data_IF_128449172106
#
_entry.id   IF_128449172106
#
_cell.length_a   1.000
_cell.length_b   1.000
_cell.length_c   1.000
_cell.angle_alpha   90.00
_cell.angle_beta   90.00
_cell.angle_gamma   90.00
#
_symmetry.space_group_name_H-M   'P 1'
#
loop_
_entity.id
_entity.type
_entity.pdbx_description
1 polymer ?
#
# COMPACT_ATOMS: atom_id res chain seq x y z
N UNK A 1 -4.99 -17.78 -4.79
CA UNK A 1 -3.86 -17.23 -4.39
C UNK A 1 -2.62 -17.75 -5.05
N UNK A 2 -2.16 -16.95 -5.96
CA UNK A 2 -0.77 -16.98 -6.96
C UNK A 2 0.26 -17.02 -6.77
N UNK A 3 1.38 -17.72 -6.79
CA UNK A 3 2.31 -17.69 -6.25
C UNK A 3 3.23 -17.77 -7.68
N UNK A 4 4.03 -16.10 -7.71
CA UNK A 4 5.01 -16.30 -8.86
C UNK A 4 5.97 -15.74 -8.49
N UNK A 5 7.58 -15.55 -8.73
CA UNK A 5 8.89 -14.25 -8.84
C UNK A 5 8.68 -13.12 -9.20
N UNK A 6 8.92 -11.82 -9.08
CA UNK A 6 8.94 -11.04 -9.78
C UNK A 6 9.33 -11.04 -10.99
N UNK A 7 8.86 -10.02 -11.84
CA UNK A 7 8.84 -10.20 -13.26
C UNK A 7 10.23 -9.17 -13.19
N UNK A 8 10.91 -9.34 -14.10
CA UNK A 8 12.15 -8.37 -14.21
C UNK A 8 12.36 -8.11 -15.52
N UNK A 9 12.30 -6.89 -16.29
CA UNK A 9 12.43 -6.55 -17.42
C UNK A 9 14.06 -5.87 -17.46
N UNK A 10 14.70 -5.25 -18.92
CA UNK A 10 15.91 -4.82 -18.87
C UNK A 10 15.37 -3.51 -20.15
N UNK A 11 15.42 -2.60 -19.88
CA UNK A 11 15.44 -1.32 -21.22
C UNK A 11 16.76 -0.49 -21.48
N UNK A 12 17.32 -0.74 -22.40
CA UNK A 12 18.18 0.04 -22.97
C UNK A 12 18.04 1.80 -23.20
N UNK A 13 18.87 2.70 -22.63
CA UNK A 13 18.07 3.68 -22.91
C UNK A 13 19.00 4.21 -24.40
N UNK A 14 18.59 4.95 -25.43
CA UNK A 14 19.20 5.32 -26.73
C UNK A 14 20.17 5.76 -26.47
N UNK A 15 21.27 5.90 -27.44
CA UNK A 15 22.77 6.54 -27.54
C UNK A 15 22.56 7.43 -28.09
N UNK A 16 23.42 9.10 -28.09
CA UNK A 16 23.21 9.91 -28.65
C UNK A 16 24.36 10.32 -29.61
N UNK A 17 25.33 9.36 -29.46
CA UNK A 17 26.23 9.05 -30.42
C UNK A 17 26.63 7.55 -31.11
N UNK A 18 26.76 7.62 -32.36
CA UNK A 18 26.43 6.46 -33.20
C UNK A 18 27.58 5.41 -32.34
N UNK A 19 27.58 4.51 -31.55
CA UNK A 19 28.74 3.56 -30.54
C UNK A 19 29.48 2.81 -31.93
N UNK A 20 30.44 2.53 -30.90
CA UNK A 20 31.50 1.52 -31.40
C UNK A 20 30.77 0.57 -31.63
N UNK A 21 30.57 -0.70 -32.70
CA UNK A 21 29.97 -1.79 -32.73
C UNK A 21 30.68 -2.86 -31.73
N UNK A 22 30.09 -3.68 -30.51
CA UNK A 22 30.27 -4.68 -30.30
C UNK A 22 30.57 -4.65 -28.36
N UNK A 23 29.74 -3.43 -28.03
CA UNK A 23 30.07 -3.52 -26.70
C UNK A 23 28.65 -4.19 -25.65
N UNK A 24 28.10 -4.70 -26.33
CA UNK A 24 26.85 -5.67 -25.84
C UNK A 24 26.26 -5.82 -27.02
N UNK A 25 25.38 -7.52 -26.80
CA UNK A 25 24.64 -8.11 -27.58
C UNK A 25 23.57 -8.75 -26.63
N UNK A 26 22.47 -8.48 -27.59
CA UNK A 26 21.06 -8.94 -27.10
C UNK A 26 20.82 -10.48 -27.88
N UNK A 27 20.37 -11.29 -26.94
CA UNK A 27 20.35 -12.52 -27.39
C UNK A 27 18.47 -13.01 -27.08
N UNK A 28 18.10 -13.01 -28.51
CA UNK A 28 16.32 -13.25 -28.33
C UNK A 28 16.21 -14.26 -29.07
N UNK A 29 15.90 -15.19 -27.60
CA UNK A 29 15.71 -16.48 -27.94
C UNK A 29 13.99 -16.61 -27.70
N UNK A 30 13.48 -16.97 -29.16
CA UNK A 30 11.65 -16.89 -28.99
C UNK A 30 10.83 -17.72 -28.02
N UNK A 31 11.16 -18.38 -27.11
CA UNK A 31 11.18 -19.83 -26.44
C UNK A 31 11.51 -19.54 -25.14
N UNK A 32 12.32 -18.68 -25.08
CA UNK A 32 13.68 -18.31 -22.90
C UNK A 32 13.80 -17.15 -22.87
N UNK A 33 13.94 -16.67 -21.89
CA UNK A 33 14.07 -15.76 -21.31
C UNK A 33 15.62 -14.86 -21.61
N UNK A 34 14.97 -13.98 -22.35
CA UNK A 34 16.35 -12.67 -23.62
C UNK A 34 17.38 -12.76 -23.00
N UNK A 35 18.85 -13.26 -23.58
CA UNK A 35 20.21 -12.79 -22.61
C UNK A 35 20.44 -11.59 -23.10
N UNK A 36 21.21 -10.76 -22.20
CA UNK A 36 22.15 -9.61 -22.77
C UNK A 36 23.64 -9.93 -22.23
N UNK A 37 24.25 -9.46 -23.34
CA UNK A 37 26.03 -10.20 -22.97
C UNK A 37 26.08 -8.26 -23.11
N UNK A 38 27.12 -8.40 -21.97
CA UNK A 38 27.75 -7.26 -21.88
C UNK A 38 29.40 -7.09 -21.84
N UNK A 39 29.90 -6.56 -23.42
CA UNK A 39 31.43 -7.04 -23.29
C UNK A 39 32.52 -5.74 -23.18
N UNK A 40 33.46 -6.10 -22.48
CA UNK A 40 34.05 -4.90 -21.97
C UNK A 40 35.17 -5.27 -22.45
N UNK A 41 35.68 -4.46 -23.65
CA UNK A 41 37.12 -4.71 -24.36
C UNK A 41 38.30 -4.24 -23.36
N UNK A 42 39.04 -4.83 -23.44
CA UNK A 42 40.09 -4.43 -22.92
C UNK A 42 40.94 -3.17 -23.27
N UNK A 43 41.81 -2.61 -22.22
CA UNK A 43 42.34 -1.28 -22.10
C UNK A 43 44.16 -1.99 -22.26
N UNK A 44 44.14 -2.04 -23.62
CA UNK A 44 45.63 -2.70 -23.68
C UNK A 44 46.76 -1.65 -23.76
N UNK A 45 46.45 -0.49 -22.95
CA UNK A 45 47.45 0.56 -23.12
C UNK A 45 47.90 0.97 -21.00
N UNK A 46 47.49 -0.16 -20.35
CA UNK A 46 47.51 0.22 -18.90
C UNK A 46 48.59 -1.39 -18.21
N UNK A 47 49.05 -2.18 -19.52
CA UNK A 47 50.14 -2.84 -19.41
C UNK A 47 50.13 -4.12 -18.08
N UNK A 48 48.79 -4.12 -17.37
CA UNK A 48 49.07 -5.04 -16.32
C UNK A 48 48.25 -5.94 -16.80
N UNK A 49 48.38 -8.02 -16.68
CA UNK A 49 47.72 -8.57 -16.92
C UNK A 49 46.53 -8.40 -15.77
N UNK A 50 44.50 -8.21 -16.62
CA UNK A 50 44.01 -8.02 -15.26
C UNK A 50 43.58 -8.93 -15.65
N UNK A 51 42.82 -9.81 -14.44
CA UNK A 51 41.39 -10.93 -14.16
C UNK A 51 40.23 -10.58 -14.40
N UNK A 52 40.22 -9.47 -14.63
CA UNK A 52 38.77 -8.60 -14.79
C UNK A 52 37.91 -9.26 -15.65
N UNK A 53 36.48 -10.00 -15.14
CA UNK A 53 36.05 -10.49 -16.37
C UNK A 53 35.64 -9.73 -17.08
N UNK A 54 35.84 -10.18 -18.80
CA UNK A 54 35.49 -9.68 -19.57
C UNK A 54 34.00 -9.61 -20.23
N UNK A 55 33.11 -10.59 -20.21
CA UNK A 55 31.80 -11.14 -20.35
C UNK A 55 30.64 -10.83 -19.12
N UNK A 56 30.08 -10.61 -18.92
CA UNK A 56 28.87 -10.60 -17.88
C UNK A 56 27.42 -10.88 -18.80
N UNK A 57 26.93 -11.84 -18.36
CA UNK A 57 25.70 -11.83 -19.22
C UNK A 57 24.43 -12.54 -18.13
N UNK A 58 23.61 -11.84 -18.28
CA UNK A 58 22.26 -11.78 -17.72
C UNK A 58 21.02 -11.75 -18.55
N UNK A 59 20.24 -12.83 -17.52
CA UNK A 59 18.54 -13.05 -17.66
C UNK A 59 17.62 -12.23 -17.69
N UNK A 60 16.97 -11.96 -18.25
CA UNK A 60 15.64 -10.98 -18.30
C UNK A 60 14.25 -11.88 -18.90
N UNK A 61 13.29 -11.55 -18.67
CA UNK A 61 12.00 -12.07 -19.16
C UNK A 61 11.98 -11.57 -20.86
N UNK A 62 11.97 -10.13 -20.84
CA UNK A 62 12.70 -9.34 -22.20
C UNK A 62 13.29 -8.25 -21.93
N UNK A 63 13.94 -7.49 -22.75
CA UNK A 63 14.99 -6.65 -22.96
C UNK A 63 14.70 -5.62 -24.14
N UNK A 64 14.52 -4.76 -24.06
CA UNK A 64 13.93 -3.49 -24.74
C UNK A 64 15.28 -2.46 -25.27
N UNK A 65 15.18 -3.13 -26.44
CA UNK A 65 16.78 -2.76 -26.93
C UNK A 65 16.35 -0.47 -27.05
N UNK A 66 17.65 -0.20 -27.68
CA UNK A 66 17.62 1.40 -28.10
C UNK A 66 16.00 2.22 -28.55
N UNK A 67 15.87 0.98 -29.48
CA UNK A 67 14.17 1.92 -30.56
C UNK A 67 13.07 1.00 -30.25
N UNK A 68 13.13 0.78 -28.43
CA UNK A 68 11.66 0.00 -28.14
C UNK A 68 10.76 1.44 -27.62
N UNK A 69 9.66 1.52 -28.38
CA UNK A 69 8.71 2.61 -28.04
C UNK A 69 8.26 2.70 -26.67
N UNK A 70 7.68 3.50 -26.31
CA UNK A 70 6.86 3.21 -24.53
C UNK A 70 5.89 2.99 -24.55
N UNK A 71 4.62 2.66 -26.26
CA UNK A 71 3.56 1.95 -26.22
C UNK A 71 4.15 0.48 -25.89
N UNK A 72 4.85 -0.26 -26.55
CA UNK A 72 5.43 -1.85 -26.53
C UNK A 72 5.66 -2.24 -25.10
N UNK A 73 6.49 -1.08 -24.35
CA UNK A 73 7.19 -1.18 -22.90
C UNK A 73 5.91 -0.89 -22.13
N UNK A 74 4.64 -0.54 -22.70
CA UNK A 74 3.23 -0.48 -21.78
C UNK A 74 2.37 -1.80 -21.93
N UNK A 75 2.58 -2.09 -23.21
CA UNK A 75 1.86 -3.32 -23.49
C UNK A 75 2.60 -4.78 -22.69
N UNK A 76 3.60 -4.78 -22.82
CA UNK A 76 4.28 -6.49 -22.23
C UNK A 76 4.57 -5.72 -20.89
N UNK A 77 4.45 -4.96 -19.98
CA UNK A 77 5.14 -4.88 -19.14
C UNK A 77 3.68 -4.33 -18.00
N UNK A 78 3.27 -3.01 -17.83
CA UNK A 78 1.79 -2.24 -17.77
C UNK A 78 0.60 -2.58 -17.62
N UNK A 79 0.55 -3.32 -18.83
CA UNK A 79 -1.18 -3.80 -19.55
C UNK A 79 -1.41 -4.92 -18.67
N UNK A 80 -0.69 -6.15 -18.15
CA UNK A 80 -0.76 -7.29 -17.74
C UNK A 80 -1.02 -7.16 -16.13
N UNK A 81 -0.19 -5.99 -15.33
CA UNK A 81 -0.57 -5.59 -14.28
C UNK A 81 -1.45 -4.88 -14.16
N UNK A 82 -2.02 -3.75 -14.90
CA UNK A 82 -3.43 -3.36 -14.93
C UNK A 82 -4.61 -3.94 -14.88
N UNK A 83 -4.23 -5.36 -15.94
CA UNK A 83 -5.34 -6.31 -16.38
C UNK A 83 -5.83 -6.81 -14.69
N UNK A 84 -4.51 -7.35 -14.06
CA UNK A 84 -4.54 -7.70 -12.44
C UNK A 84 -4.69 -7.19 -11.50
N UNK A 85 -4.58 -5.29 -11.34
CA UNK A 85 -5.68 -4.67 -10.51
C UNK A 85 -7.01 -4.23 -11.16
N UNK A 86 -7.49 -4.64 -12.44
CA UNK A 86 -9.00 -4.00 -12.39
C UNK A 86 -9.29 -6.04 -11.52
N UNK A 87 -9.15 -6.99 -11.85
CA UNK A 87 -9.42 -8.03 -11.77
C UNK A 87 -9.65 -8.15 -9.82
N UNK A 88 -8.72 -7.24 -9.13
CA UNK A 88 -8.76 -7.04 -7.90
C UNK A 88 -7.39 -7.68 -6.67
N UNK A 89 -6.02 -7.86 -8.02
CA UNK A 89 -5.21 -7.74 -7.19
C UNK A 89 -4.27 -6.80 -7.22
N UNK A 90 -3.44 -6.68 -6.14
CA UNK A 90 -2.38 -5.78 -6.06
C UNK A 90 -1.36 -5.89 -6.87
N UNK A 91 -0.82 -4.48 -8.07
CA UNK A 91 0.35 -4.37 -8.39
C UNK A 91 1.59 -3.21 -7.99
N UNK A 92 2.70 -3.61 -8.85
CA UNK A 92 3.74 -2.74 -8.79
C UNK A 92 4.62 -2.79 -9.62
N UNK A 93 4.50 -2.02 -10.41
CA UNK A 93 5.52 -1.35 -11.37
C UNK A 93 7.01 -0.33 -10.72
N UNK A 94 8.16 -1.13 -10.63
CA UNK A 94 9.09 -0.04 -10.34
C UNK A 94 10.40 0.60 -11.13
N UNK A 95 10.75 1.62 -11.73
CA UNK A 95 12.21 1.17 -12.64
C UNK A 95 13.23 1.42 -11.85
N UNK A 96 14.10 1.11 -12.03
CA UNK A 96 15.52 1.03 -11.14
C UNK A 96 16.76 1.46 -11.93
N UNK A 97 17.38 1.75 -11.65
CA UNK A 97 18.99 2.37 -12.41
C UNK A 97 19.66 3.89 -12.11
N UNK A 98 20.83 3.94 -12.84
CA UNK A 98 21.12 5.06 -12.19
C UNK A 98 20.54 6.36 -12.89
N UNK A 99 21.29 7.63 -12.20
CA UNK A 99 20.90 9.03 -12.75
C UNK A 99 20.95 8.56 -14.46
N UNK A 100 20.00 9.08 -15.10
CA UNK A 100 19.73 9.63 -16.75
C UNK A 100 19.95 8.35 -17.49
N UNK A 101 19.43 7.04 -17.01
CA UNK A 101 19.27 5.83 -17.34
C UNK A 101 17.93 5.36 -18.26
N UNK A 102 16.79 6.49 -17.86
CA UNK A 102 15.47 6.32 -17.81
C UNK A 102 14.53 6.04 -17.65
N UNK A 103 14.47 5.93 -16.47
CA UNK A 103 13.85 5.57 -15.31
C UNK A 103 12.16 6.59 -15.38
N UNK A 104 12.29 7.93 -15.02
CA UNK A 104 11.10 8.94 -15.56
C UNK A 104 10.82 9.06 -16.82
N UNK A 105 11.93 8.60 -17.95
CA UNK A 105 11.35 8.31 -18.87
C UNK A 105 10.35 7.38 -18.98
N UNK A 106 10.57 5.94 -18.60
CA UNK A 106 9.96 5.06 -18.68
C UNK A 106 8.42 5.38 -17.82
N UNK A 107 8.82 5.74 -16.48
CA UNK A 107 7.70 6.06 -15.40
C UNK A 107 6.44 7.00 -16.52
N UNK A 108 6.82 8.39 -16.03
CA UNK A 108 6.00 9.56 -16.74
C UNK A 108 6.17 9.62 -17.87
N UNK A 109 6.94 9.31 -18.58
CA UNK A 109 7.45 9.82 -19.95
C UNK A 109 7.85 11.47 -20.34
N UNK A 110 7.97 11.76 -21.46
CA UNK A 110 8.75 12.95 -21.71
C UNK A 110 7.45 14.06 -21.80
N UNK A 111 7.61 14.80 -21.84
CA UNK A 111 6.82 16.21 -21.84
C UNK A 111 6.25 16.99 -23.01
N UNK A 112 7.27 16.62 -24.05
CA UNK A 112 7.17 17.06 -25.53
C UNK A 112 6.20 16.36 -26.77
N UNK A 113 5.68 15.16 -26.39
CA UNK A 113 5.33 14.45 -27.67
C UNK A 113 4.32 13.42 -26.92
N UNK A 114 2.89 13.60 -27.12
CA UNK A 114 2.29 12.75 -27.10
C UNK A 114 2.82 11.69 -26.60
N UNK A 115 3.86 10.73 -28.06
CA UNK A 115 4.05 9.22 -28.19
C UNK A 115 4.86 9.01 -27.20
N UNK A 116 5.45 10.09 -26.22
CA UNK A 116 6.46 10.27 -25.04
C UNK A 116 6.28 9.38 -23.98
N UNK A 117 4.42 9.77 -24.03
CA UNK A 117 3.68 9.42 -22.45
C UNK A 117 4.21 7.81 -22.06
N UNK A 118 5.04 7.66 -20.51
CA UNK A 118 5.15 6.59 -19.77
C UNK A 118 4.41 5.64 -19.50
N UNK A 119 4.46 4.90 -18.93
CA UNK A 119 3.82 3.82 -17.79
C UNK A 119 2.49 4.28 -17.34
N UNK A 120 2.71 5.74 -16.12
CA UNK A 120 1.67 5.78 -15.54
C UNK A 120 0.41 6.70 -16.71
N UNK A 121 0.43 7.59 -17.47
CA UNK A 121 -0.20 8.17 -18.10
C UNK A 121 -1.08 6.88 -18.99
N UNK A 122 -0.54 5.94 -19.82
CA UNK A 122 -0.68 5.34 -20.69
C UNK A 122 -1.74 4.11 -19.76
N UNK A 123 -1.08 3.87 -18.35
CA UNK A 123 -2.05 2.86 -17.98
C UNK A 123 -3.37 3.69 -16.94
N UNK A 124 -3.14 5.11 -16.85
CA UNK A 124 -4.67 5.74 -16.67
C UNK A 124 -5.21 5.65 -17.56
N UNK A 125 -4.99 6.04 -18.87
CA UNK A 125 -5.69 5.93 -20.04
C UNK A 125 -6.64 4.60 -20.36
N UNK A 126 -6.19 3.21 -20.24
CA UNK A 126 -6.08 1.93 -20.20
C UNK A 126 -7.38 1.17 -18.88
N UNK A 127 -6.84 1.45 -17.84
CA UNK A 127 -7.91 1.12 -16.66
C UNK A 127 -9.18 2.28 -16.56
N UNK A 128 -9.22 3.42 -17.33
CA UNK A 128 -10.92 4.36 -17.18
C UNK A 128 -10.91 3.95 -18.66
N UNK A 129 -10.37 3.46 -19.40
CA UNK A 129 -11.19 2.69 -20.60
C UNK A 129 -11.78 1.47 -20.28
N UNK A 130 -10.91 0.62 -19.66
CA UNK A 130 -12.14 -0.64 -19.40
C UNK A 130 -13.11 -0.62 -18.02
N UNK A 131 -12.87 0.75 -17.14
CA UNK A 131 -13.66 0.72 -16.23
C UNK A 131 -14.93 1.15 -17.07
N UNK A 132 -14.66 1.77 -17.94
CA UNK A 132 -16.42 2.90 -18.98
C UNK A 132 -17.02 1.39 -19.73
N UNK A 133 -16.04 0.64 -20.02
CA UNK A 133 -16.68 -0.92 -21.28
C UNK A 133 -17.33 -1.52 -19.85
N UNK A 134 -16.91 -1.56 -19.14
CA UNK A 134 -17.61 -2.87 -17.54
C UNK A 134 -18.71 -2.01 -16.99
N UNK A 135 -20.19 -2.61 -17.31
CA UNK A 135 -21.44 -2.00 -16.88
C UNK A 135 -21.25 -3.26 -16.03
N UNK A 136 -20.96 -3.89 -15.58
CA UNK A 136 -21.19 -5.28 -14.69
C UNK A 136 -21.25 -4.69 -13.13
N UNK A 137 -19.97 -3.63 -12.79
CA UNK A 137 -19.58 -3.39 -11.42
C UNK A 137 -19.29 -1.80 -11.50
N UNK A 138 -19.83 -1.21 -10.24
CA UNK A 138 -19.46 0.04 -9.78
C UNK A 138 -17.91 0.00 -9.25
N UNK A 139 -17.14 1.25 -10.22
CA UNK A 139 -15.82 1.71 -9.52
C UNK A 139 -15.66 2.82 -8.92
N UNK A 140 -14.94 2.76 -7.82
CA UNK A 140 -14.36 3.84 -7.40
C UNK A 140 -12.74 3.85 -7.51
N UNK A 141 -12.72 4.90 -8.15
CA UNK A 141 -10.71 5.27 -8.41
C UNK A 141 -10.46 6.13 -7.39
N UNK A 142 -9.52 5.95 -6.28
CA UNK A 142 -8.78 7.25 -6.00
C UNK A 142 -7.28 7.45 -6.10
N UNK A 143 -6.67 7.89 -5.94
CA UNK A 143 -5.19 8.69 -6.39
C UNK A 143 -4.16 9.15 -5.10
N UNK A 144 -2.98 9.12 -5.05
CA UNK A 144 -1.93 9.57 -4.15
C UNK A 144 -0.94 9.20 -4.77
N UNK A 145 -0.16 10.41 -4.47
CA UNK A 145 1.30 10.80 -4.89
C UNK A 145 2.11 10.69 -3.80
N UNK A 146 2.92 10.40 -3.00
CA UNK A 146 4.39 10.19 -2.58
C UNK A 146 5.41 10.47 -3.14
N UNK A 147 6.34 11.29 -2.62
CA UNK A 147 7.54 11.66 -2.83
C UNK A 147 8.58 11.31 -1.11
N UNK A 148 9.70 10.35 -1.31
CA UNK A 148 10.35 10.26 -0.65
C UNK A 148 11.72 10.83 -0.41
N UNK A 149 11.86 12.07 0.07
CA UNK A 149 13.32 12.53 -0.13
C UNK A 149 13.91 12.67 1.60
N UNK A 150 15.00 12.32 1.09
CA UNK A 150 16.18 11.64 2.51
C UNK A 150 15.14 11.65 3.65
N UNK A 151 14.94 10.57 3.49
CA UNK A 151 14.02 9.47 4.47
C UNK A 151 12.66 10.15 5.34
N UNK A 152 12.18 11.46 4.89
CA UNK A 152 11.11 11.97 4.56
C UNK A 152 10.20 11.56 3.54
N UNK A 153 8.77 11.50 4.05
CA UNK A 153 7.63 10.96 3.08
C UNK A 153 6.77 12.73 2.84
N UNK A 154 6.74 13.16 1.59
CA UNK A 154 5.92 14.43 1.38
C UNK A 154 4.46 13.91 0.18
N UNK A 155 3.65 14.66 0.65
CA UNK A 155 2.38 14.30 -0.09
C UNK A 155 2.14 15.26 -1.27
N UNK A 156 2.81 15.24 -3.12
CA UNK A 156 2.96 15.99 -3.90
C UNK A 156 1.29 16.01 -4.05
N UNK A 157 -0.19 15.74 -3.80
CA UNK A 157 -1.33 16.07 -4.34
C UNK A 157 -2.18 16.95 -3.21
N UNK A 158 -1.35 18.28 -1.89
CA UNK A 158 -1.82 18.97 -1.36
C UNK A 158 -2.44 19.91 -2.34
N UNK A 159 -3.55 20.42 -2.21
CA UNK A 159 -4.23 21.40 -3.24
C UNK A 159 -4.13 22.73 -2.97
N UNK A 160 -3.45 22.80 -1.42
CA UNK A 160 -2.49 24.56 -0.81
C UNK A 160 -1.24 24.77 -1.82
N UNK A 161 -1.80 25.38 -3.09
CA UNK A 161 -0.74 25.63 -4.04
C UNK A 161 0.29 26.65 -3.85
N UNK A 162 0.73 26.89 -1.91
CA UNK A 162 1.42 27.67 -1.59
C UNK A 162 2.92 27.22 -1.22
N UNK A 163 3.26 26.07 -1.75
CA UNK A 163 4.65 25.01 -1.52
C UNK A 163 5.58 25.85 -2.53
N UNK A 164 6.48 26.48 -2.11
CA UNK A 164 7.52 26.71 -2.72
C UNK A 164 8.73 25.70 -2.48
N UNK A 165 8.43 25.00 -1.43
CA UNK A 165 9.82 23.73 -1.28
C UNK A 165 9.12 22.95 -0.80
N UNK A 166 10.23 21.80 -0.95
CA UNK A 166 9.57 19.99 -0.67
C UNK A 166 9.22 20.33 0.88
N UNK A 167 9.48 20.84 1.28
CA UNK A 167 9.39 20.98 3.13
C UNK A 167 8.42 21.65 3.54
N UNK A 168 7.61 22.53 2.67
CA UNK A 168 6.57 22.82 2.59
C UNK A 168 5.23 22.10 2.99
N UNK A 169 5.09 21.34 2.05
CA UNK A 169 3.98 20.12 1.29
C UNK A 169 3.88 19.45 3.07
N UNK A 170 3.02 18.45 3.28
CA UNK A 170 2.42 18.04 4.04
C UNK A 170 3.85 16.36 4.54
N UNK A 171 4.10 16.79 5.67
CA UNK A 171 4.90 15.33 5.70
C UNK A 171 3.75 14.26 6.33
N UNK A 172 4.30 13.24 5.01
CA UNK A 172 3.04 11.74 5.49
C UNK A 172 4.54 10.92 6.59
N UNK A 173 3.73 10.23 7.68
CA UNK A 173 3.76 9.69 8.54
C UNK A 173 3.53 8.08 8.14
N UNK A 174 4.27 7.40 8.91
CA UNK A 174 3.79 5.47 8.41
C UNK A 174 3.42 5.53 9.98
N UNK A 175 2.16 4.54 9.86
CA UNK A 175 1.67 4.09 11.63
C UNK A 175 1.42 2.49 11.11
N UNK A 176 1.38 1.55 11.79
CA UNK A 176 0.85 0.23 11.95
C UNK A 176 0.38 -0.02 12.50
N UNK A 177 -0.86 -1.29 12.12
CA UNK A 177 -1.88 -1.49 13.14
C UNK A 177 -1.65 -2.62 14.06
N UNK A 178 -2.37 -2.81 14.58
CA UNK A 178 -2.13 -4.73 15.47
C UNK A 178 -1.75 -5.69 14.30
N UNK A 179 -2.70 -5.78 12.91
CA UNK A 179 -2.28 -6.64 12.22
C UNK A 179 -1.23 -6.60 11.66
N UNK A 180 -0.13 -5.91 11.89
CA UNK A 180 1.14 -4.92 11.14
C UNK A 180 0.72 -4.54 9.56
N UNK A 181 -0.08 -3.80 9.39
CA UNK A 181 -0.73 -3.10 8.15
C UNK A 181 0.08 -1.79 7.79
N UNK A 182 0.21 -1.05 6.96
CA UNK A 182 1.04 -0.36 7.15
C UNK A 182 -0.09 1.10 6.33
N UNK A 183 -0.13 2.09 7.45
CA UNK A 183 -1.39 2.96 7.34
C UNK A 183 -0.41 4.47 7.16
N UNK A 184 -0.29 5.23 5.76
CA UNK A 184 0.25 6.81 5.78
C UNK A 184 -0.84 7.75 5.60
N UNK A 185 -0.55 8.54 7.31
CA UNK A 185 -1.12 9.46 7.54
C UNK A 185 -0.46 10.77 7.06
N UNK A 186 -1.29 11.56 6.77
CA UNK A 186 -1.24 13.10 6.14
C UNK A 186 -1.09 12.84 4.46
N UNK A 187 -1.31 11.17 4.30
CA UNK A 187 -1.18 11.36 2.63
C UNK A 187 -2.42 11.54 1.98
N UNK A 188 -2.76 12.45 1.11
CA UNK A 188 -4.05 12.42 0.51
C UNK A 188 -4.57 11.42 -0.34
N UNK A 189 -6.06 10.81 -0.36
CA UNK A 189 -6.80 10.28 -1.33
C UNK A 189 -7.81 10.99 -2.24
N UNK A 190 -7.48 11.48 -3.27
CA UNK A 190 -7.92 11.69 -4.28
C UNK A 190 -9.02 11.14 -5.25
N UNK A 191 -10.43 11.18 -4.82
CA UNK A 191 -11.16 10.72 -5.79
C UNK A 191 -11.15 11.24 -7.34
N UNK A 192 -10.56 10.17 -8.42
CA UNK A 192 -10.86 10.23 -10.20
C UNK A 192 -11.84 9.81 -10.53
N UNK A 193 -13.01 10.43 -11.09
CA UNK A 193 -13.79 9.94 -12.12
C UNK A 193 -13.66 10.03 -13.57
N UNK A 194 -12.96 10.43 -13.85
CA UNK A 194 -12.52 10.37 -15.54
C UNK A 194 -10.78 10.14 -15.57
N UNK A 195 -10.60 10.04 -16.27
CA UNK A 195 -9.14 9.70 -16.85
C UNK A 195 -8.21 11.08 -16.82
N UNK A 196 -8.91 12.29 -17.30
CA UNK A 196 -8.98 13.70 -17.45
C UNK A 196 -8.42 14.25 -15.88
N UNK A 197 -9.34 13.72 -14.99
CA UNK A 197 -8.93 13.91 -13.72
C UNK A 197 -7.74 13.28 -12.67
N UNK A 198 -7.82 12.24 -13.16
CA UNK A 198 -6.38 11.41 -13.01
C UNK A 198 -5.62 12.23 -13.59
N UNK A 199 -5.26 12.48 -14.93
CA UNK A 199 -4.03 13.02 -15.24
C UNK A 199 -3.62 14.10 -15.17
N UNK A 200 -4.85 15.21 -14.87
CA UNK A 200 -4.75 16.57 -13.82
C UNK A 200 -3.95 16.48 -12.62
N UNK A 201 -4.18 15.31 -11.51
CA UNK A 201 -3.66 14.92 -10.49
C UNK A 201 -1.86 14.30 -10.75
N UNK A 202 -1.53 13.44 -11.54
CA UNK A 202 -0.64 12.99 -12.11
C UNK A 202 0.60 14.87 -12.37
N UNK A 203 -0.45 15.37 -13.46
CA UNK A 203 0.62 16.68 -13.81
C UNK A 203 0.60 17.91 -12.53
N UNK A 204 -0.23 17.74 -11.60
CA UNK A 204 0.00 18.73 -10.60
C UNK A 204 1.11 18.16 -9.59
N UNK A 205 1.40 16.51 -9.17
CA UNK A 205 2.46 16.20 -8.41
C UNK A 205 3.51 16.50 -9.15
N UNK A 206 3.67 16.36 -10.53
CA UNK A 206 4.90 16.65 -11.19
C UNK A 206 5.23 17.93 -11.34
N UNK A 207 3.83 18.81 -11.24
CA UNK A 207 3.97 20.47 -11.31
C UNK A 207 5.01 20.57 -9.37
N UNK A 208 4.32 20.07 -8.55
CA UNK A 208 4.98 20.68 -7.30
C UNK A 208 6.28 20.04 -7.29
N UNK A 209 6.67 18.71 -7.87
CA UNK A 209 7.82 17.86 -7.77
C UNK A 209 8.89 18.96 -8.46
N UNK A 210 8.62 19.29 -9.36
CA UNK A 210 9.47 20.43 -10.58
C UNK A 210 9.27 22.00 -9.34
N UNK A 211 8.40 22.36 -9.01
CA UNK A 211 8.85 23.49 -8.12
C UNK A 211 9.49 23.22 -7.09
N UNK A 212 9.18 22.39 -6.44
CA UNK A 212 10.47 21.88 -5.46
C UNK A 212 11.95 21.79 -5.83
N UNK A 213 11.86 21.51 -7.46
CA UNK A 213 13.54 21.64 -7.69
C UNK A 213 14.45 22.63 -7.41
N UNK A 214 15.48 23.22 -7.12
CA UNK A 214 15.98 24.17 -7.36
C UNK A 214 17.37 23.98 -7.71
N UNK A 215 18.29 24.92 -8.14
CA UNK A 215 19.79 24.49 -8.68
C UNK A 215 20.87 24.03 -7.75
N UNK A 216 20.21 24.34 -6.50
CA UNK A 216 20.89 23.74 -5.45
C UNK A 216 20.42 22.60 -4.41
N UNK A 217 19.32 22.09 -5.04
CA UNK A 217 18.64 20.85 -4.40
C UNK A 217 17.87 20.03 -5.95
N UNK A 218 18.76 19.54 -6.49
CA UNK A 218 18.15 18.14 -8.18
C UNK A 218 17.47 16.97 -7.23
N UNK A 219 16.47 17.64 -6.73
CA UNK A 219 15.39 16.47 -5.68
C UNK A 219 14.60 15.63 -6.85
N UNK A 220 14.72 15.60 -7.84
CA UNK A 220 14.10 14.90 -8.98
C UNK A 220 14.50 13.78 -8.92
N UNK A 221 16.40 13.51 -9.30
CA UNK A 221 16.97 12.68 -9.36
C UNK A 221 17.15 11.69 -8.31
N UNK A 222 16.86 12.07 -7.06
CA UNK A 222 17.65 11.98 -5.34
C UNK A 222 16.68 11.28 -4.62
N UNK A 223 15.08 11.78 -4.99
CA UNK A 223 13.94 11.24 -4.44
C UNK A 223 13.10 9.88 -5.03
N UNK A 224 12.60 9.35 -4.72
CA UNK A 224 11.38 8.25 -4.73
C UNK A 224 10.42 8.66 -5.13
N UNK A 225 9.84 8.59 -6.47
CA UNK A 225 8.04 8.92 -6.41
C UNK A 225 7.59 7.98 -6.38
N UNK A 226 6.52 7.72 -6.00
CA UNK A 226 5.34 6.77 -5.57
C UNK A 226 4.03 6.99 -6.05
N UNK A 227 3.63 7.08 -7.40
CA UNK A 227 2.45 7.33 -7.52
C UNK A 227 1.48 6.15 -7.74
N UNK A 228 0.16 5.92 -6.88
CA UNK A 228 -0.47 4.94 -6.60
C UNK A 228 -2.23 5.18 -7.12
N UNK A 229 -2.87 4.05 -7.76
CA UNK A 229 -3.88 4.00 -8.15
C UNK A 229 -5.05 2.85 -6.82
N UNK A 230 -5.66 3.25 -6.25
CA UNK A 230 -6.61 2.47 -5.74
C UNK A 230 -7.67 2.67 -6.27
N UNK A 231 -7.96 1.15 -6.62
CA UNK A 231 -9.62 0.82 -7.07
C UNK A 231 -10.23 0.28 -6.03
N UNK A 232 -11.55 0.61 -5.83
CA UNK A 232 -12.48 -0.12 -5.62
C UNK A 232 -13.57 -1.06 -6.53
N UNK A 233 -13.94 -2.48 -6.63
CA UNK A 233 -14.83 -2.43 -7.22
C UNK A 233 -15.72 -3.19 -6.45
N UNK A 234 -17.40 -3.42 -7.04
CA UNK A 234 -18.27 -3.81 -6.66
C UNK A 234 -19.60 -4.20 -7.67
N UNK A 235 -19.99 -5.56 -7.48
CA UNK A 235 -21.27 -5.90 -8.17
C UNK A 235 -22.29 -5.22 -7.44
N UNK A 236 -23.31 -4.70 -8.43
CA UNK A 236 -24.43 -4.20 -7.93
C UNK A 236 -25.22 -5.43 -7.10
N UNK A 237 -25.66 -5.34 -5.86
CA UNK A 237 -26.39 -5.97 -5.04
C UNK A 237 -25.53 -7.11 -4.74
N UNK A 238 -24.23 -6.90 -4.62
CA UNK A 238 -23.12 -7.68 -3.67
C UNK A 238 -22.98 -7.16 -2.85
N UNK A 239 -22.44 -8.05 -1.47
CA UNK A 239 -21.95 -7.79 -0.28
C UNK A 239 -20.60 -7.62 -0.22
N UNK A 240 -19.66 -8.05 -1.48
CA UNK A 240 -18.51 -8.12 -1.50
C UNK A 240 -18.02 -7.00 -2.15
N UNK A 241 -16.66 -6.02 -1.64
CA UNK A 241 -16.08 -5.22 -2.43
C UNK A 241 -14.62 -5.61 -2.98
N UNK A 242 -14.00 -5.32 -3.87
CA UNK A 242 -12.87 -5.56 -4.34
C UNK A 242 -12.03 -4.44 -4.30
N UNK A 243 -10.50 -4.42 -3.39
CA UNK A 243 -10.08 -3.57 -3.41
C UNK A 243 -8.60 -4.14 -4.08
N UNK A 244 -7.75 -2.88 -4.95
CA UNK A 244 -6.37 -3.38 -5.33
C UNK A 244 -5.76 -2.14 -5.06
N UNK A 245 -4.48 -2.09 -5.06
CA UNK A 245 -3.68 -0.62 -5.25
C UNK A 245 -2.61 -1.45 -6.42
N UNK A 246 -2.29 -0.44 -7.45
CA UNK A 246 -1.38 -0.15 -8.10
C UNK A 246 -0.07 0.71 -7.79
N UNK A 247 1.01 0.39 -7.85
CA UNK A 247 2.23 1.03 -7.35
C UNK A 247 2.71 1.40 -8.76
N UNK A 248 3.36 2.58 -8.89
CA UNK A 248 3.98 3.10 -10.25
C UNK A 248 5.15 4.00 -9.55
N UNK A 249 6.21 3.34 -9.81
CA UNK A 249 7.39 4.00 -8.47
C UNK A 249 7.99 4.24 -9.79
N UNK A 250 8.70 5.57 -9.53
CA UNK A 250 10.32 5.71 -10.00
C UNK A 250 11.15 6.21 -8.76
N UNK A 251 12.10 5.31 -9.05
CA UNK A 251 13.25 5.15 -7.92
C UNK A 251 14.14 6.64 -8.28
N UNK A 252 14.99 6.38 -7.33
CA UNK A 252 15.99 7.49 -7.41
C UNK A 252 17.30 6.80 -7.74
N UNK A 253 18.32 8.03 -8.37
CA UNK A 253 19.55 6.72 -9.10
C UNK A 253 20.31 6.17 -8.27
N UNK A 254 20.58 4.72 -8.82
CA UNK A 254 21.42 4.18 -7.77
C UNK A 254 23.08 3.84 -7.98
N UNK A 255 23.59 5.36 -8.47
CA UNK A 255 24.96 5.79 -8.30
C UNK A 255 25.54 5.76 -7.27
N UNK A 256 26.91 5.43 -7.12
CA UNK A 256 28.08 5.31 -5.86
C UNK A 256 28.28 6.87 -5.60
N UNK A 257 27.86 7.91 -4.35
CA UNK A 257 27.82 8.73 -3.79
C UNK A 257 29.58 9.17 -4.35
N UNK A 258 30.48 7.82 -3.93
CA UNK A 258 31.83 8.30 -4.64
C UNK A 258 32.12 8.98 -5.79
N UNK A 259 31.69 8.48 -6.95
CA UNK A 259 32.11 8.89 -8.42
C UNK A 259 31.50 10.35 -8.67
N UNK A 260 30.56 10.91 -7.85
CA UNK A 260 30.12 12.52 -8.09
C UNK A 260 30.76 13.77 -7.80
N UNK A 261 31.33 13.22 -6.75
CA UNK A 261 32.48 13.89 -6.66
C UNK A 261 32.16 15.53 -5.71
N UNK A 262 30.96 15.26 -4.99
CA UNK A 262 30.12 16.53 -4.77
C UNK A 262 30.60 16.50 -2.97
N UNK A 263 30.64 17.55 -2.36
CA UNK A 263 30.71 17.88 -0.94
C UNK A 263 29.97 18.54 -0.14
N UNK A 264 30.22 18.69 0.96
CA UNK A 264 29.21 19.52 1.90
C UNK A 264 27.68 18.92 1.83
N UNK A 265 26.64 19.57 1.89
CA UNK A 265 25.20 18.95 2.26
C UNK A 265 24.61 18.45 0.97
N UNK A 266 25.54 18.50 -0.14
CA UNK A 266 25.15 17.38 -1.33
C UNK A 266 25.51 16.06 -0.64
N UNK A 267 26.77 16.12 -0.37
CA UNK A 267 27.13 14.40 0.16
C UNK A 267 26.51 13.91 1.17
N UNK A 268 25.84 14.46 2.08
CA UNK A 268 24.80 14.23 3.30
C UNK A 268 23.94 13.66 2.60
N UNK A 269 23.08 14.76 1.67
CA UNK A 269 21.38 14.06 0.76
C UNK A 269 22.15 13.29 -0.14
N UNK A 270 23.16 13.02 -0.82
CA UNK A 270 23.59 11.94 -1.47
C UNK A 270 24.14 10.38 -0.77
N UNK A 271 24.24 10.37 0.35
CA UNK A 271 24.20 9.16 1.54
C UNK A 271 22.89 8.62 1.82
N UNK A 272 21.65 9.92 2.14
CA UNK A 272 20.54 9.29 2.58
C UNK A 272 19.85 8.70 1.50
N UNK A 273 20.27 9.33 0.17
CA UNK A 273 19.86 8.43 -0.83
C UNK A 273 20.09 7.05 -1.29
N UNK A 274 21.49 6.83 -0.89
CA UNK A 274 21.83 5.80 -1.24
C UNK A 274 21.86 4.74 0.13
N UNK A 275 21.06 5.61 1.52
CA UNK A 275 20.55 4.94 2.63
C UNK A 275 19.38 3.96 2.06
N UNK A 276 18.26 4.67 1.47
CA UNK A 276 17.05 4.17 1.44
C UNK A 276 17.56 3.02 -0.05
N UNK A 277 18.12 3.18 -0.98
CA UNK A 277 18.39 2.08 -1.53
C UNK A 277 19.62 0.62 -1.19
N UNK A 278 20.32 0.84 -0.24
CA UNK A 278 20.67 0.21 0.73
C UNK A 278 19.79 -0.86 1.27
N UNK A 279 18.86 -0.16 1.75
CA UNK A 279 18.08 -0.95 2.79
C UNK A 279 17.21 -1.84 1.96
N UNK A 280 16.30 -1.05 0.69
CA UNK A 280 16.12 -2.07 -0.49
C UNK A 280 16.76 -3.17 -0.87
N UNK A 281 18.34 -3.26 -0.60
CA UNK A 281 19.30 -4.30 -1.59
C UNK A 281 19.29 -5.09 -0.10
N UNK A 282 19.05 -4.69 1.28
CA UNK A 282 19.13 -5.74 2.60
C UNK A 282 18.19 -6.70 2.40
N UNK A 283 16.63 -5.66 2.16
CA UNK A 283 15.01 -6.89 1.95
C UNK A 283 15.85 -7.58 1.01
N UNK A 284 15.94 -6.89 -0.18
CA UNK A 284 16.13 -8.14 -1.21
C UNK A 284 16.76 -9.47 -0.94
N UNK A 285 18.07 -9.00 -0.40
CA UNK A 285 19.53 -10.61 0.28
C UNK A 285 18.41 -10.98 1.12
N UNK A 286 17.56 -10.60 2.39
CA UNK A 286 17.05 -11.06 2.72
C UNK A 286 16.09 -11.77 2.83
N UNK A 287 14.98 -11.55 1.60
CA UNK A 287 14.12 -12.18 1.18
C UNK A 287 14.75 -13.34 0.54
N UNK A 288 16.14 -13.42 -0.57
CA UNK A 288 16.37 -14.54 -1.01
C UNK A 288 17.08 -15.66 -0.27
N UNK A 289 17.11 -15.35 1.18
CA UNK A 289 17.95 -16.25 2.16
C UNK A 289 17.30 -17.13 2.36
N UNK A 290 16.85 -18.53 2.39
CA UNK A 290 15.74 -19.56 2.66
C UNK A 290 15.25 -19.69 3.87
N UNK A 291 15.88 -18.75 5.09
CA UNK A 291 16.07 -19.24 6.80
C UNK A 291 15.17 -18.20 7.15
N UNK A 292 15.42 -17.22 6.56
CA UNK A 292 15.79 -15.82 7.71
C UNK A 292 13.94 -15.28 7.57
N UNK A 293 13.80 -15.15 9.26
CA UNK A 293 12.87 -14.64 9.44
C UNK A 293 12.06 -13.32 9.59
N UNK A 294 13.21 -12.27 10.09
CA UNK A 294 12.93 -11.08 10.24
C UNK A 294 13.63 -10.16 8.70
N UNK A 295 12.82 -9.60 8.19
CA UNK A 295 13.06 -8.92 6.71
C UNK A 295 12.89 -7.41 7.54
N UNK A 296 14.04 -6.24 7.05
CA UNK A 296 14.25 -4.87 7.93
C UNK A 296 12.88 -4.66 6.71
N UNK A 297 11.57 -4.25 6.50
CA UNK A 297 11.80 -3.21 6.23
C UNK A 297 11.22 -1.98 6.62
N UNK A 298 11.55 -1.99 8.04
CA UNK A 298 11.39 -0.77 9.06
C UNK A 298 12.27 0.30 8.58
N UNK A 299 13.20 -0.03 7.83
CA UNK A 299 14.70 0.17 8.22
C UNK A 299 14.87 2.03 7.31
N UNK A 300 13.88 1.94 6.38
CA UNK A 300 13.27 2.85 5.54
C UNK A 300 12.06 3.37 5.20
N UNK A 301 11.43 4.51 5.10
CA UNK A 301 10.22 4.58 4.49
C UNK A 301 9.63 3.70 3.18
N UNK A 302 10.58 3.96 2.06
CA UNK A 302 10.18 3.30 0.51
C UNK A 302 10.18 1.75 1.47
N UNK A 303 10.92 1.24 1.80
CA UNK A 303 10.86 -0.36 2.25
C UNK A 303 9.60 -0.76 2.64
N UNK A 304 9.35 0.17 4.10
CA UNK A 304 7.75 0.16 4.20
C UNK A 304 6.63 0.51 3.82
N UNK A 305 6.31 1.40 2.69
CA UNK A 305 5.56 1.30 1.96
C UNK A 305 5.17 0.26 0.69
N UNK A 306 6.71 -0.40 0.24
CA UNK A 306 6.86 -1.34 -0.77
C UNK A 306 6.53 -2.66 0.17
N UNK A 307 6.11 -2.76 1.11
CA UNK A 307 6.52 -4.25 1.92
C UNK A 307 5.32 -5.06 1.63
N UNK A 308 4.60 -5.00 0.73
CA UNK A 308 3.61 -5.66 0.13
C UNK A 308 4.02 -6.45 -1.23
N UNK A 309 4.55 -5.27 -1.99
CA UNK A 309 5.70 -5.52 -3.69
C UNK A 309 6.51 -5.88 -3.46
N UNK A 310 7.53 -6.55 -2.11
CA UNK A 310 8.71 -6.90 -2.01
C UNK A 310 8.78 -8.36 -1.15
N UNK A 311 7.73 -9.96 -1.76
CA UNK A 311 7.47 -10.74 -0.70
C UNK A 311 6.49 -11.14 -0.20
N UNK A 312 5.51 -9.83 -0.55
CA UNK A 312 4.23 -10.14 0.15
C UNK A 312 3.16 -9.95 -0.71
N UNK A 313 1.75 -9.63 -0.49
CA UNK A 313 0.36 -9.83 -1.15
C UNK A 313 0.58 -8.80 -2.38
N UNK A 314 1.47 -9.41 -3.42
CA UNK A 314 1.27 -8.06 -4.62
C UNK A 314 1.80 -9.04 -6.09
N UNK A 315 1.17 -8.32 -7.36
CA UNK A 315 2.10 -8.82 -8.76
C UNK A 315 3.13 -7.42 -9.08
N UNK A 316 4.39 -8.13 -8.89
CA UNK A 316 5.46 -7.18 -8.98
C UNK A 316 6.26 -7.52 -9.82
N UNK A 317 6.81 -6.12 -10.44
CA UNK A 317 7.45 -6.07 -12.23
C UNK A 317 8.51 -4.53 -11.95
N UNK A 318 9.81 -5.19 -12.15
CA UNK A 318 10.97 -4.19 -11.92
C UNK A 318 10.93 -3.81 -13.71
N UNK A 319 11.90 -2.86 -13.55
CA UNK A 319 12.02 -2.49 -14.72
C UNK A 319 13.60 -2.07 -14.77
N UNK A 320 15.01 -2.70 -15.15
CA UNK A 320 15.99 -2.04 -14.92
C UNK A 320 16.45 -1.13 -16.48
N UNK A 321 16.28 0.46 -15.94
CA UNK A 321 17.01 0.80 -17.13
C UNK A 321 18.47 1.09 -17.34
N UNK A 322 19.22 0.94 -18.37
CA UNK A 322 20.73 0.94 -18.55
C UNK A 322 21.18 1.61 -19.78
N UNK A 323 22.14 2.23 -19.18
CA UNK A 323 23.13 2.94 -20.21
C UNK A 323 24.08 2.34 -20.37
N UNK A 324 24.67 1.96 -21.46
CA UNK A 324 25.47 1.01 -22.22
C UNK A 324 26.81 1.86 -23.20
N UNK A 325 26.83 3.18 -22.68
CA UNK A 325 28.32 4.01 -22.94
C UNK A 325 28.73 4.19 -21.70
N UNK A 326 30.36 3.79 -22.44
CA UNK A 326 31.62 3.07 -21.63
C UNK A 326 31.84 3.67 -20.45
N UNK A 327 31.38 5.48 -19.77
CA UNK A 327 31.11 5.78 -18.54
C UNK A 327 30.18 5.31 -17.64
N UNK A 328 29.23 4.48 -17.71
CA UNK A 328 28.21 4.11 -17.17
C UNK A 328 28.34 2.21 -17.18
N UNK A 329 28.49 1.45 -17.95
CA UNK A 329 28.93 0.48 -17.80
C UNK A 329 29.05 -0.32 -16.58
N UNK A 330 29.62 -0.12 -15.74
CA UNK A 330 29.97 -0.48 -14.24
C UNK A 330 28.81 -0.43 -13.67
N UNK A 331 28.03 0.95 -13.75
CA UNK A 331 26.43 0.99 -12.80
C UNK A 331 25.59 -0.05 -13.26
N UNK A 332 25.25 -0.11 -15.24
CA UNK A 332 24.54 -0.80 -15.53
C UNK A 332 24.85 -2.03 -15.37
N UNK A 333 26.22 -3.05 -14.80
CA UNK A 333 26.64 -4.20 -14.32
C UNK A 333 26.04 -4.27 -13.12
N UNK A 334 25.95 -3.22 -12.54
CA UNK A 334 25.28 -3.58 -11.20
C UNK A 334 24.03 -3.15 -10.89
N UNK A 335 23.19 -2.88 -12.11
CA UNK A 335 21.59 -2.79 -12.09
C UNK A 335 21.32 -4.08 -12.52
N UNK A 336 21.69 -4.38 -13.57
CA UNK A 336 21.54 -6.23 -14.09
C UNK A 336 21.59 -6.75 -13.06
N UNK A 337 22.44 -6.66 -12.21
CA UNK A 337 23.14 -8.08 -11.00
C UNK A 337 22.18 -7.49 -9.74
N UNK A 338 21.56 -6.75 -9.55
CA UNK A 338 20.53 -6.52 -8.39
C UNK A 338 18.92 -6.76 -9.16
N UNK A 339 18.62 -6.55 -10.13
CA UNK A 339 17.71 -7.30 -11.34
C UNK A 339 17.62 -8.76 -10.82
N UNK A 340 18.62 -9.70 -10.80
CA UNK A 340 19.12 -10.95 -10.79
C UNK A 340 18.58 -11.56 -9.46
N UNK A 341 18.96 -10.59 -8.90
CA UNK A 341 18.31 -10.94 -7.25
C UNK A 341 17.03 -10.81 -6.60
N UNK A 342 16.42 -9.47 -7.44
CA UNK A 342 14.86 -9.38 -7.32
C UNK A 342 14.19 -10.57 -8.10
N UNK A 343 14.53 -11.26 -8.70
CA UNK A 343 13.95 -12.34 -9.83
C UNK A 343 13.88 -13.51 -8.58
N UNK A 344 14.79 -13.55 -8.01
CA UNK A 344 14.58 -14.61 -6.85
C UNK A 344 13.70 -14.77 -6.03
N UNK A 345 12.88 -13.22 -5.57
CA UNK A 345 11.90 -13.18 -4.50
C UNK A 345 10.48 -13.63 -5.16
N UNK A 346 9.61 -13.86 -4.30
CA UNK A 346 8.35 -14.85 -4.51
C UNK A 346 7.60 -14.05 -3.99
N UNK A 347 6.64 -13.66 -4.42
CA UNK A 347 5.30 -12.81 -3.92
C UNK A 347 4.19 -14.23 -3.89
N UNK A 348 3.00 -13.90 -3.21
CA UNK A 348 1.91 -14.29 -2.55
C UNK A 348 0.54 -13.02 -3.25
N UNK A 349 0.15 -13.27 -4.17
CA UNK A 349 -0.74 -12.53 -4.19
C UNK A 349 -2.30 -13.37 -4.46
N UNK A 350 -2.85 -12.27 -3.42
CA UNK A 350 -4.06 -12.93 -3.55
C UNK A 350 -5.45 -11.85 -3.65
N UNK A 351 -6.57 -12.10 -4.59
CA UNK A 351 -6.98 -11.60 -4.47
C UNK A 351 -8.26 -11.09 -3.04
N UNK A 352 -7.61 -9.43 -3.05
CA UNK A 352 -8.39 -8.61 -2.23
C UNK A 352 -10.07 -8.13 -2.24
N UNK A 353 -10.67 -9.49 -1.38
CA UNK A 353 -12.00 -9.55 -1.27
C UNK A 353 -12.75 -9.29 0.04
N UNK A 354 -13.45 -7.98 0.35
CA UNK A 354 -13.51 -7.77 1.78
C UNK A 354 -15.55 -7.21 1.71
N UNK A 355 -16.24 -8.10 2.50
CA UNK A 355 -17.55 -8.07 3.12
C UNK A 355 -17.80 -6.73 3.46
N UNK A 356 -18.09 -5.85 2.64
CA UNK A 356 -19.01 -4.22 3.06
C UNK A 356 -19.00 -4.05 4.21
N UNK A 357 -18.40 -3.38 5.34
CA UNK A 357 -18.76 -3.83 6.94
C UNK A 357 -19.86 -3.35 6.94
N UNK A 358 -20.84 -2.28 6.00
CA UNK A 358 -21.99 -1.81 6.56
C UNK A 358 -23.33 -2.51 6.25
N UNK A 359 -22.75 -3.66 5.02
CA UNK A 359 -24.20 -4.22 4.76
C UNK A 359 -23.95 -5.52 5.71
N UNK A 360 -22.76 -5.85 6.13
CA UNK A 360 -22.20 -6.81 7.04
C UNK A 360 -23.08 -5.97 8.71
N UNK A 361 -23.08 -4.94 9.29
CA UNK A 361 -23.89 -4.14 10.03
C UNK A 361 -25.51 -4.55 10.01
N UNK A 362 -25.87 -4.29 8.76
CA UNK A 362 -27.10 -4.16 8.45
C UNK A 362 -27.47 -5.77 8.66
N UNK A 363 -27.05 -6.42 8.11
CA UNK A 363 -26.98 -7.75 8.06
C UNK A 363 -26.96 -8.69 9.73
N UNK A 364 -25.96 -8.53 9.97
CA UNK A 364 -26.22 -8.71 11.37
C UNK A 364 -27.41 -8.04 12.48
N UNK A 365 -28.08 -6.93 12.39
CA UNK A 365 -29.04 -6.09 12.92
C UNK A 365 -30.36 -6.59 12.33
N UNK A 366 -30.11 -7.32 10.91
CA UNK A 366 -31.73 -7.93 10.77
C UNK A 366 -31.18 -9.66 11.35
N UNK A 367 -30.62 -10.14 11.69
CA UNK A 367 -30.13 -11.75 11.87
C UNK A 367 -30.58 -11.06 13.66
N UNK A 368 -30.00 -10.58 14.31
CA UNK A 368 -30.21 -9.66 15.77
C UNK A 368 -32.05 -9.66 15.94
N UNK A 369 -32.39 -8.64 15.10
CA UNK A 369 -33.83 -8.94 15.27
C UNK A 369 -34.76 -10.14 14.85
N UNK A 370 -34.43 -10.72 14.09
CA UNK A 370 -35.39 -12.21 13.74
C UNK A 370 -35.06 -12.84 15.06
N UNK A 371 -33.68 -13.43 15.71
CA UNK A 371 -33.43 -14.26 16.79
C UNK A 371 -34.45 -13.67 17.37
N UNK A 372 -34.19 -12.12 18.15
CA UNK A 372 -34.74 -11.62 19.56
C UNK A 372 -36.12 -11.99 18.79
N UNK A 373 -37.16 -11.64 17.85
CA UNK A 373 -38.25 -12.29 17.41
C UNK A 373 -38.67 -13.41 17.63
N UNK A 374 -37.78 -14.88 17.56
CA UNK A 374 -37.89 -16.24 17.48
C UNK A 374 -37.58 -16.42 18.92
N UNK A 375 -36.54 -15.96 19.82
CA UNK A 375 -36.79 -16.28 20.95
C UNK A 375 -38.08 -15.54 21.93
N UNK A 376 -39.17 -14.38 21.34
CA UNK A 376 -40.00 -13.89 21.89
C UNK A 376 -40.84 -14.98 22.16
N UNK A 377 -41.05 -15.36 20.82
CA UNK A 377 -41.87 -16.07 20.15
C UNK A 377 -42.07 -18.07 20.82
N UNK A 378 -40.39 -18.41 20.95
CA UNK A 378 -40.30 -19.59 21.91
C UNK A 378 -40.78 -19.54 23.75
N UNK A 379 -40.04 -18.04 24.03
CA UNK A 379 -39.96 -17.68 25.89
C UNK A 379 -41.17 -17.58 25.86
N UNK A 380 -42.34 -17.15 24.97
CA UNK A 380 -43.32 -16.05 24.86
C UNK A 380 -43.14 -14.47 25.92
N UNK A 381 -42.24 -14.28 26.28
CA UNK A 381 -41.54 -13.11 26.93
C UNK A 381 -41.15 -12.37 25.82
N UNK A 382 -41.33 -10.99 25.65
CA UNK A 382 -40.81 -9.77 25.03
C UNK A 382 -39.99 -9.06 26.11
N UNK A 383 -38.60 -9.90 26.00
CA UNK A 383 -37.72 -9.05 27.24
C UNK A 383 -37.68 -7.74 26.61
N UNK A 384 -38.31 -6.39 27.31
CA UNK A 384 -37.99 -5.35 27.46
C UNK A 384 -36.64 -4.82 28.02
N UNK A 385 -36.15 -3.80 27.84
CA UNK A 385 -34.92 -3.22 28.90
C UNK A 385 -35.79 -3.22 30.00
N UNK A 386 -36.78 -2.91 30.80
CA UNK A 386 -37.74 -3.18 32.10
C UNK A 386 -37.97 -4.14 32.26
N UNK A 387 -37.95 -4.54 33.53
CA UNK A 387 -39.07 -5.70 34.31
C UNK A 387 -40.48 -4.86 33.81
N UNK A 388 -41.58 -5.47 33.79
CA UNK A 388 -42.92 -5.33 33.62
C UNK A 388 -43.44 -4.89 35.46
N UNK A 389 -44.52 -4.49 35.32
CA UNK A 389 -44.83 -3.89 37.02
C UNK A 389 -45.34 -5.21 37.38
N UNK A 390 -46.34 -5.93 36.98
CA UNK A 390 -46.48 -7.52 37.20
C UNK A 390 -45.43 -8.00 37.87
N UNK A 391 -44.55 -7.98 37.09
CA UNK A 391 -43.47 -9.05 37.36
C UNK A 391 -42.16 -8.19 38.77
N UNK A 392 -42.70 -7.21 38.65
CA UNK A 392 -41.79 -6.13 39.53
C UNK A 392 -42.42 -6.54 41.56
N UNK A 393 -44.03 -6.71 41.13
CA UNK A 393 -45.25 -7.14 42.07
C UNK A 393 -44.51 -8.26 42.48
N UNK A 394 -44.11 -9.45 41.76
CA UNK A 394 -44.38 -10.89 41.75
C UNK A 394 -42.83 -11.06 42.71
N UNK A 395 -41.84 -10.22 42.14
CA UNK A 395 -40.51 -10.23 43.31
C UNK A 395 -40.83 -9.92 44.23
N UNK A 396 -41.16 -8.62 44.50
CA UNK A 396 -41.45 -8.33 45.82
C UNK A 396 -42.47 -9.45 46.58
N UNK A 397 -42.95 -9.49 45.99
CA UNK A 397 -43.66 -10.83 47.02
C UNK A 397 -42.86 -12.10 47.58
N UNK A 398 -42.10 -12.12 46.13
CA UNK A 398 -40.83 -13.64 46.56
C UNK A 398 -40.24 -13.32 47.53
N UNK A 399 -39.56 -12.18 47.48
CA UNK A 399 -38.26 -11.56 48.36
C UNK A 399 -38.85 -11.45 49.81
N UNK A 400 -40.09 -10.68 49.98
CA UNK A 400 -40.48 -10.51 51.10
C UNK A 400 -41.12 -12.16 51.79
N UNK A 401 -41.62 -13.17 51.04
CA UNK A 401 -41.83 -14.23 51.79
C UNK A 401 -40.35 -15.27 51.88
N UNK A 402 -39.07 -14.46 51.33
CA UNK A 402 -37.76 -15.40 51.28
C UNK A 402 -37.47 -14.43 52.34
N UNK A 403 -37.51 -13.49 52.88
CA UNK A 403 -37.15 -12.52 54.16
C UNK A 403 -37.99 -12.30 55.21
N UNK A 404 -38.92 -13.37 55.32
CA UNK A 404 -40.01 -14.07 56.44
C UNK A 404 -39.81 -15.15 56.95
N UNK A 405 -39.35 -15.81 55.81
CA UNK A 405 -39.08 -17.28 56.52
C UNK A 405 -37.47 -17.60 57.14
N UNK A 406 -37.91 -18.21 58.35
CA UNK A 406 -36.78 -18.69 59.25
C UNK A 406 -36.09 -19.34 58.92
N UNK A 407 -36.38 -20.33 57.62
CA UNK A 407 -35.18 -21.89 57.16
C UNK A 407 -33.91 -21.33 56.69
N UNK A 408 -32.62 -21.20 57.46
CA UNK A 408 -31.43 -20.56 56.80
C UNK A 408 -31.24 -20.99 55.16
N UNK A 409 -31.41 -22.56 55.02
CA UNK A 409 -31.23 -23.27 53.62
C UNK A 409 -32.38 -22.59 52.76
N UNK A 410 -33.36 -22.00 53.19
CA UNK A 410 -34.50 -21.34 51.81
C UNK A 410 -33.61 -20.74 50.62
N UNK A 411 -34.32 -20.83 49.49
CA UNK A 411 -33.85 -20.82 48.14
C UNK A 411 -34.38 -19.48 47.65
N UNK A 412 -34.21 -18.27 47.22
CA UNK A 412 -35.02 -17.34 46.33
C UNK A 412 -34.92 -17.43 44.65
N UNK A 413 -36.01 -18.51 44.66
CA UNK A 413 -35.73 -18.96 42.93
C UNK A 413 -36.63 -17.66 42.21
N UNK A 414 -35.86 -17.38 41.25
CA UNK A 414 -36.14 -16.20 40.27
C UNK A 414 -36.26 -16.56 38.98
N UNK A 415 -35.42 -17.98 38.82
CA UNK A 415 -35.39 -17.87 37.25
C UNK A 415 -33.79 -17.75 36.73
N UNK A 416 -33.53 -17.76 35.62
CA UNK A 416 -32.54 -17.24 34.61
C UNK A 416 -32.47 -16.32 34.23
N UNK A 417 -33.08 -15.47 34.60
CA UNK A 417 -33.45 -13.65 34.14
C UNK A 417 -32.44 -12.75 35.17
N UNK A 418 -31.60 -12.50 34.33
CA UNK A 418 -30.43 -11.58 35.04
C UNK A 418 -31.01 -10.63 36.08
N UNK A 419 -32.08 -10.04 34.81
CA UNK A 419 -32.77 -8.30 35.44
C UNK A 419 -33.43 -8.86 36.62
N UNK A 420 -34.19 -10.16 37.05
CA UNK A 420 -35.05 -10.59 38.03
C UNK A 420 -33.68 -10.51 39.57
N UNK A 421 -32.67 -11.16 38.77
CA UNK A 421 -31.59 -11.40 40.11
C UNK A 421 -31.22 -9.89 40.94
N UNK A 422 -30.72 -9.40 39.36
CA UNK A 422 -30.20 -7.58 39.83
C UNK A 422 -31.33 -6.81 40.86
N UNK A 423 -32.51 -6.95 40.22
CA UNK A 423 -33.60 -6.33 41.10
C UNK A 423 -33.32 -6.80 42.68
N UNK A 424 -34.08 -8.00 42.77
CA UNK A 424 -33.58 -8.89 44.29
C UNK A 424 -32.11 -8.29 45.26
N UNK A 425 -31.13 -8.35 44.59
CA UNK A 425 -29.61 -7.52 44.99
C UNK A 425 -29.80 -6.64 45.48
N UNK A 426 -30.32 -5.68 44.24
CA UNK A 426 -30.67 -4.35 44.84
C UNK A 426 -31.77 -4.19 46.02
N UNK A 427 -32.99 -4.60 46.16
CA UNK A 427 -33.86 -4.98 47.14
C UNK A 427 -32.99 -5.49 48.32
N UNK A 428 -32.58 -6.21 48.39
CA UNK A 428 -31.34 -6.63 49.35
C UNK A 428 -30.50 -5.77 49.56
N UNK A 429 -29.62 -5.16 48.83
CA UNK A 429 -28.81 -4.36 49.56
C UNK A 429 -29.27 -3.24 50.06
N UNK A 430 -30.32 -2.28 49.66
CA UNK A 430 -31.68 -1.69 50.22
C UNK A 430 -31.97 -1.49 51.59
N UNK A 431 -32.69 -2.84 51.83
CA UNK A 431 -32.55 -3.24 53.25
C UNK A 431 -31.66 -3.65 53.73
N UNK A 432 -31.09 -4.28 53.59
CA UNK A 432 -29.86 -3.99 54.40
C UNK A 432 -29.08 -2.83 54.87
N UNK A 433 -28.85 -2.06 54.13
CA UNK A 433 -28.51 -0.36 54.30
C UNK A 433 -29.44 0.40 55.17
N UNK A 434 -30.78 -0.18 55.07
CA UNK A 434 -31.95 0.43 56.41
C UNK A 434 -31.64 -0.30 57.60
N UNK A 435 -31.48 -1.29 57.39
CA UNK A 435 -31.55 -2.15 59.01
C UNK A 435 -30.23 -2.05 59.52
N UNK A 436 -28.93 -1.74 58.46
CA UNK A 436 -27.33 -1.39 59.48
C UNK A 436 -27.30 0.21 59.75
N UNK A 437 -28.23 0.93 60.01
CA UNK A 437 -27.93 2.19 59.91
C UNK A 437 -27.06 3.46 59.05
N UNK A 438 -26.90 2.44 58.07
CA UNK A 438 -25.68 3.31 57.02
C UNK A 438 -26.65 4.32 55.84
N UNK A 439 -27.66 5.40 56.37
CA UNK A 439 -27.98 6.20 55.76
C UNK A 439 -27.08 7.48 55.31
N UNK A 440 -26.35 7.16 54.27
CA UNK A 440 -25.74 8.30 53.67
C UNK A 440 -25.88 8.50 52.30
N UNK A 441 -27.41 9.75 52.02
CA UNK A 441 -26.99 10.45 51.49
C UNK A 441 -26.76 10.53 49.78
N UNK A 442 -27.50 10.38 48.62
CA UNK A 442 -27.52 10.99 47.60
C UNK A 442 -28.05 10.14 46.38
N UNK A 443 -28.34 10.72 44.95
CA UNK A 443 -29.56 11.63 45.10
C UNK A 443 -30.38 10.98 44.34
N UNK A 444 -31.86 12.30 43.99
CA UNK A 444 -33.00 11.79 43.42
C UNK A 444 -32.49 11.98 42.01
N UNK A 445 -32.20 11.12 40.73
CA UNK A 445 -32.07 11.79 39.39
C UNK A 445 -33.55 11.60 39.14
N UNK A 446 -33.66 12.78 38.38
CA UNK A 446 -34.78 13.43 38.21
C UNK A 446 -34.99 12.85 36.33
N UNK A 447 -36.67 12.01 36.72
CA UNK A 447 -36.44 11.66 35.56
C UNK A 447 -38.22 12.45 35.16
N UNK A 448 -37.86 13.43 34.25
CA UNK A 448 -38.90 14.21 33.78
C UNK A 448 -38.20 15.47 32.95
N UNK A 449 -38.95 15.37 31.41
CA UNK A 449 -38.83 16.13 30.84
C UNK A 449 -38.08 17.10 30.19
N UNK A 450 -37.50 17.00 28.91
CA UNK A 450 -37.95 17.72 27.93
C UNK A 450 -37.57 17.07 26.48
N UNK A 451 -39.03 17.14 25.64
CA UNK A 451 -39.41 17.70 24.37
C UNK A 451 -38.39 18.41 23.92
N UNK A 452 -38.46 18.17 22.10
CA UNK A 452 -38.63 19.86 21.23
C UNK A 452 -37.28 20.76 21.76
N UNK A 453 -35.82 20.87 20.44
CA UNK A 453 -36.08 21.54 19.47
C UNK A 453 -35.02 20.75 18.63
#
# INVERSE_FOLDING_TARGET
MVKQTIQIFARVKPSVRKQQQGIYSIDEDEKLASSLEIVLPRDLADGFVNNKRESYKFKFQRIFDQEAKQEIIFEIIAKPVAESTLAGYNGTIFAYGQTGSGKTFTITGGAERYSDRGIIPRTLSYIFEQLQKDSSKIYTTHISYLEIYNECGYDLLDPRHEASKLEDLPKVTILEDPDQNIHLKNLSLHQATTEEEALNLLFLGDTNRMIAETPMNQASTRSHCIFTVHLSSKEPGSATVRHAKLHLVDLAGSERVSKTGVGGLLLTEAKYINLSLHYLEQVIIALSEKHRTHIPYRNSMMTSVLRDSLGGNCMTTMIATLSLEKRNIDESISTCRFAQRVALIKNEAILNEEIDPRLMIVRLQKEIADLKAELAMVTGEQRTEALTEAELLQLEKLIASFVEDQDPESRLEVGADLRKIHYCFHHFKVNFNVSSGLSHVLPRSNCNKNSSC
#
